data_IF_363687227214
#
_entry.id   IF_363687227214
#
_cell.length_a   1.000
_cell.length_b   1.000
_cell.length_c   1.000
_cell.angle_alpha   90.00
_cell.angle_beta   90.00
_cell.angle_gamma   90.00
#
_symmetry.space_group_name_H-M   'P 1'
#
loop_
_entity.id
_entity.type
_entity.pdbx_description
1 polymer ?
#
# COMPACT_ATOMS: atom_id res chain seq x y z
N UNK A 1 6.81 5.86 24.01
CA UNK A 1 6.46 6.34 22.67
C UNK A 1 5.76 5.24 21.81
N UNK A 2 4.53 5.95 21.11
CA UNK A 2 3.65 5.29 20.11
C UNK A 2 4.09 5.86 19.28
N UNK A 3 4.18 4.74 18.36
CA UNK A 3 4.50 4.63 16.97
C UNK A 3 3.33 5.52 15.98
N UNK A 4 3.65 6.49 15.14
CA UNK A 4 2.56 6.95 13.91
C UNK A 4 3.05 6.62 12.71
N UNK A 5 2.16 6.13 11.77
CA UNK A 5 2.38 5.75 10.27
C UNK A 5 1.36 6.63 9.44
N UNK A 6 2.08 6.71 8.11
CA UNK A 6 0.71 7.75 7.36
C UNK A 6 -0.13 6.42 6.91
N UNK A 7 -1.56 7.28 6.84
CA UNK A 7 -2.59 6.40 6.03
C UNK A 7 -2.26 6.42 4.51
N UNK A 8 -1.75 4.94 3.72
CA UNK A 8 -1.40 4.60 2.95
C UNK A 8 -2.33 4.91 1.45
N UNK A 9 -4.05 5.59 2.01
CA UNK A 9 -4.94 5.96 1.58
C UNK A 9 -4.96 7.28 0.53
N UNK A 10 -4.50 8.37 2.18
CA UNK A 10 -4.48 9.63 1.84
C UNK A 10 -3.47 10.77 3.00
N UNK A 11 -2.48 10.18 3.31
CA UNK A 11 -1.11 10.28 4.26
C UNK A 11 -1.59 10.64 5.76
N UNK A 12 -3.13 11.05 6.09
CA UNK A 12 -2.81 11.30 7.14
C UNK A 12 -2.24 10.24 8.71
N UNK A 13 -1.99 11.33 9.51
CA UNK A 13 -0.93 10.55 10.33
C UNK A 13 -2.05 9.89 11.09
N UNK A 14 -1.18 8.58 11.78
CA UNK A 14 -2.17 7.46 12.22
C UNK A 14 -1.29 7.05 13.23
N UNK A 15 -2.00 6.99 14.92
CA UNK A 15 -0.92 6.79 15.83
C UNK A 15 -1.53 4.71 15.98
N UNK A 16 -0.43 3.84 15.77
CA UNK A 16 -0.44 2.84 16.32
C UNK A 16 -1.13 2.23 17.42
N UNK A 17 -1.86 2.01 17.69
CA UNK A 17 -2.64 1.74 19.12
C UNK A 17 -4.24 0.70 18.78
N UNK A 18 -4.22 -0.09 19.53
CA UNK A 18 -4.87 -1.04 19.84
C UNK A 18 -6.89 -0.51 19.57
N UNK A 19 -6.99 0.86 20.05
CA UNK A 19 -8.21 1.24 19.77
C UNK A 19 -8.44 1.80 17.56
N UNK A 20 -7.71 2.12 17.23
CA UNK A 20 -7.53 2.22 15.95
C UNK A 20 -7.73 0.95 15.57
N UNK A 21 -9.08 0.14 15.06
CA UNK A 21 -9.25 -1.11 14.32
C UNK A 21 -9.02 -0.85 12.99
N UNK A 22 -8.66 0.23 12.26
CA UNK A 22 -7.98 0.23 10.76
C UNK A 22 -6.69 -0.05 10.55
N UNK A 23 -5.84 -0.02 11.37
CA UNK A 23 -4.50 0.44 11.37
C UNK A 23 -4.39 -0.66 9.94
N UNK A 24 -3.58 -0.20 8.81
CA UNK A 24 -2.57 1.36 9.28
C UNK A 24 -3.77 2.11 8.44
N UNK A 25 -4.49 2.38 8.12
CA UNK A 25 -5.63 3.13 7.88
C UNK A 25 -6.18 4.33 8.59
N UNK A 26 -6.23 5.38 8.25
CA UNK A 26 -6.92 6.45 9.43
C UNK A 26 -8.58 6.12 9.29
N UNK A 27 -9.03 5.37 8.76
CA UNK A 27 -10.58 5.07 8.89
C UNK A 27 -10.91 3.82 8.24
N UNK A 28 -12.29 2.96 8.05
CA UNK A 28 -12.55 2.12 7.65
C UNK A 28 -12.72 2.27 5.78
N UNK A 29 -13.22 3.54 5.53
CA UNK A 29 -13.38 4.18 4.18
C UNK A 29 -11.96 3.93 3.23
N UNK A 30 -10.66 4.31 4.33
CA UNK A 30 -9.54 3.87 3.71
C UNK A 30 -8.77 3.00 3.39
N UNK A 31 -9.36 2.02 4.05
CA UNK A 31 -8.89 0.88 3.83
C UNK A 31 -9.90 -0.11 2.76
N UNK A 32 -11.40 0.26 2.52
CA UNK A 32 -11.92 -0.04 1.40
C UNK A 32 -11.42 0.35 -0.02
N UNK A 33 -11.55 1.53 0.05
CA UNK A 33 -10.49 2.08 -1.38
C UNK A 33 -9.50 1.37 -1.35
N UNK A 34 -8.19 1.72 -0.66
CA UNK A 34 -7.23 0.66 -1.00
C UNK A 34 -7.66 -0.81 -1.17
N UNK A 35 -8.35 -1.65 -0.83
CA UNK A 35 -8.96 -2.82 -1.83
C UNK A 35 -9.49 -2.94 -2.95
N UNK A 36 -9.95 -1.69 -2.77
CA UNK A 36 -10.73 -1.29 -3.80
C UNK A 36 -9.46 -1.16 -5.42
N UNK A 37 -8.54 -0.52 -5.29
CA UNK A 37 -7.74 -0.28 -5.91
C UNK A 37 -6.85 -1.54 -6.67
N UNK A 38 -6.81 -2.40 -5.05
CA UNK A 38 -6.12 -3.85 -5.43
C UNK A 38 -7.22 -4.86 -6.41
N UNK A 39 -8.48 -4.72 -6.13
CA UNK A 39 -9.26 -5.06 -6.93
C UNK A 39 -9.50 -4.56 -8.37
N UNK A 40 -8.93 -3.35 -8.69
CA UNK A 40 -8.81 -2.86 -9.89
C UNK A 40 -7.47 -3.25 -10.66
N UNK A 41 -6.39 -3.48 -9.88
CA UNK A 41 -5.28 -3.94 -10.57
C UNK A 41 -4.53 -2.26 -10.57
N UNK A 42 -5.04 -1.53 -9.71
CA UNK A 42 -4.12 0.16 -9.95
C UNK A 42 -2.79 -0.29 -9.19
N UNK A 43 -2.32 -1.30 -8.60
CA UNK A 43 -1.09 -1.37 -7.75
C UNK A 43 -0.37 -1.60 -8.94
N UNK A 44 0.94 -1.69 -9.61
CA UNK A 44 1.58 -2.41 -10.12
C UNK A 44 3.22 -2.54 -9.77
N UNK A 45 3.85 -3.42 -9.99
CA UNK A 45 5.18 -3.35 -9.80
C UNK A 45 5.70 -2.99 -11.21
N UNK A 46 6.47 -2.18 -11.85
CA UNK A 46 7.23 -2.05 -13.28
C UNK A 46 8.07 -3.27 -13.59
N UNK A 47 8.23 -4.26 -14.33
CA UNK A 47 8.83 -5.13 -14.99
C UNK A 47 9.94 -4.26 -15.74
N UNK A 48 11.48 -4.71 -14.98
CA UNK A 48 12.40 -4.58 -16.04
C UNK A 48 12.06 -5.17 -17.10
N UNK A 49 12.63 -4.80 -18.09
CA UNK A 49 12.33 -5.54 -19.90
C UNK A 49 13.27 -6.80 -19.73
N UNK A 50 12.87 -7.80 -20.08
CA UNK A 50 13.46 -8.94 -20.01
C UNK A 50 14.91 -8.91 -20.53
N UNK A 51 15.45 -9.50 -19.77
CA UNK A 51 16.85 -9.55 -20.36
C UNK A 51 16.71 -10.76 -21.48
N UNK A 52 17.54 -10.30 -22.69
CA UNK A 52 17.60 -11.49 -23.87
C UNK A 52 18.10 -12.53 -23.67
N UNK A 53 17.45 -13.75 -23.63
CA UNK A 53 18.36 -14.89 -23.56
C UNK A 53 19.49 -15.42 -24.27
N UNK A 54 19.92 -14.35 -25.34
CA UNK A 54 20.91 -14.29 -26.75
C UNK A 54 21.78 -13.54 -26.25
N UNK A 55 21.87 -12.76 -25.53
CA UNK A 55 22.97 -11.77 -25.04
C UNK A 55 24.14 -12.49 -24.32
N UNK A 56 23.91 -13.54 -24.20
CA UNK A 56 25.32 -14.68 -23.93
C UNK A 56 25.62 -15.53 -24.79
N UNK A 57 25.82 -15.64 -25.61
CA UNK A 57 26.69 -16.04 -26.72
C UNK A 57 28.07 -15.13 -26.67
#
# INVERSE_FOLDING_TARGET
>A
MTTVVECPTCSAKVEWKPENKYRPFCSERCKKIDLGAWAEEKYAIPAAPPKDPLEEE
#
